data_IF_913021427729
#
_entry.id   IF_913021427729
#
_cell.length_a   1.000
_cell.length_b   1.000
_cell.length_c   1.000
_cell.angle_alpha   90.00
_cell.angle_beta   90.00
_cell.angle_gamma   90.00
#
_symmetry.space_group_name_H-M   'P 1'
#
loop_
_entity.id
_entity.type
_entity.pdbx_description
1 polymer ?
#
# COMPACT_ATOMS: atom_id res chain seq x y z
N UNK A 1 -11.29 -34.52 -67.38
CA UNK A 1 -11.60 -33.66 -66.07
C UNK A 1 -10.68 -33.13 -65.23
N UNK A 2 -9.89 -32.25 -65.65
CA UNK A 2 -8.96 -31.66 -64.65
C UNK A 2 -8.93 -31.51 -63.11
N UNK A 3 -7.87 -31.10 -62.49
CA UNK A 3 -7.83 -30.65 -60.90
C UNK A 3 -8.24 -31.91 -59.95
N UNK A 4 -7.77 -31.26 -58.88
CA UNK A 4 -6.29 -30.37 -58.13
C UNK A 4 -5.50 -31.52 -57.23
N UNK A 5 -4.25 -31.38 -57.12
CA UNK A 5 -3.72 -30.33 -55.66
C UNK A 5 -2.73 -31.37 -55.07
N UNK A 6 -1.59 -30.68 -54.83
CA UNK A 6 -0.65 -30.96 -53.69
C UNK A 6 0.04 -30.12 -52.76
N UNK A 7 0.52 -30.44 -51.42
CA UNK A 7 0.86 -30.74 -51.17
C UNK A 7 1.23 -30.76 -49.42
N UNK A 8 1.46 -31.99 -49.23
CA UNK A 8 2.37 -32.08 -47.98
C UNK A 8 2.50 -31.47 -46.21
N UNK A 9 2.52 -32.47 -45.22
CA UNK A 9 3.10 -32.52 -44.00
C UNK A 9 2.80 -33.61 -43.43
N UNK A 10 3.78 -34.25 -43.07
CA UNK A 10 4.84 -34.60 -41.99
C UNK A 10 4.57 -34.42 -40.58
N UNK A 11 4.59 -35.00 -39.82
CA UNK A 11 5.83 -35.75 -39.23
C UNK A 11 5.00 -36.78 -38.05
N UNK A 12 5.09 -37.58 -37.54
CA UNK A 12 4.82 -38.61 -36.53
C UNK A 12 6.53 -38.53 -35.52
N UNK A 13 6.12 -37.57 -34.38
CA UNK A 13 6.98 -38.09 -33.41
C UNK A 13 6.26 -37.96 -32.11
N UNK A 14 6.20 -39.45 -31.45
CA UNK A 14 5.60 -39.88 -30.28
C UNK A 14 7.13 -39.59 -29.43
N UNK A 15 7.57 -39.15 -28.35
CA UNK A 15 8.48 -39.58 -27.60
C UNK A 15 7.91 -39.37 -26.15
N UNK A 16 7.90 -40.51 -25.72
CA UNK A 16 7.74 -40.45 -23.69
C UNK A 16 8.64 -39.86 -23.03
N UNK A 17 8.15 -38.92 -22.35
CA UNK A 17 8.88 -38.36 -21.09
C UNK A 17 9.11 -39.06 -20.34
N UNK A 18 10.27 -39.62 -20.18
CA UNK A 18 10.91 -40.97 -19.37
C UNK A 18 11.02 -39.92 -17.54
N UNK A 19 10.29 -40.80 -16.91
CA UNK A 19 11.00 -40.38 -15.58
C UNK A 19 12.35 -39.73 -15.08
N UNK A 20 12.96 -38.70 -14.73
CA UNK A 20 13.62 -38.46 -14.16
C UNK A 20 13.33 -37.90 -12.78
N UNK A 21 14.01 -38.55 -11.91
CA UNK A 21 14.12 -38.56 -10.46
C UNK A 21 14.58 -37.00 -10.08
N UNK A 22 13.94 -35.79 -9.53
CA UNK A 22 14.83 -34.92 -8.94
C UNK A 22 15.02 -34.87 -8.02
N UNK A 23 16.49 -34.97 -7.72
CA UNK A 23 17.04 -35.15 -6.12
C UNK A 23 16.25 -34.13 -5.50
N UNK A 24 15.40 -34.16 -4.28
CA UNK A 24 15.07 -33.38 -3.00
C UNK A 24 16.24 -32.81 -2.47
N UNK A 25 17.05 -31.90 -3.20
CA UNK A 25 18.26 -31.21 -1.99
C UNK A 25 17.30 -30.59 -0.94
N UNK A 26 17.39 -30.32 0.15
CA UNK A 26 17.10 -30.26 1.36
C UNK A 26 16.90 -28.64 1.63
N UNK A 27 15.45 -28.00 1.48
CA UNK A 27 14.95 -27.10 1.58
C UNK A 27 13.83 -27.60 2.74
N UNK A 28 13.91 -28.01 3.29
CA UNK A 28 12.54 -27.90 4.31
C UNK A 28 13.11 -26.53 5.06
N UNK A 29 12.45 -25.54 4.35
CA UNK A 29 12.61 -23.95 5.12
C UNK A 29 11.05 -24.64 5.20
N UNK A 30 11.25 -24.74 6.90
CA UNK A 30 9.75 -24.76 7.78
C UNK A 30 8.50 -23.48 7.13
N UNK A 31 7.84 -24.29 6.68
CA UNK A 31 6.65 -23.65 5.97
C UNK A 31 6.12 -23.03 7.17
N UNK A 32 6.43 -21.78 8.07
CA UNK A 32 5.54 -21.36 8.52
C UNK A 32 3.95 -20.79 8.39
N UNK A 33 3.30 -21.30 9.46
CA UNK A 33 1.73 -20.82 9.17
C UNK A 33 1.73 -19.54 8.66
N UNK A 34 0.81 -18.81 8.01
CA UNK A 34 0.88 -17.47 7.45
C UNK A 34 0.67 -16.34 8.74
N UNK A 35 -0.14 -16.92 9.76
CA UNK A 35 -0.48 -16.56 11.08
C UNK A 35 1.61 -15.86 11.55
N UNK A 36 2.05 -17.12 11.86
CA UNK A 36 3.15 -16.83 13.02
C UNK A 36 4.18 -15.73 11.90
N UNK A 37 4.10 -15.84 10.21
CA UNK A 37 5.02 -15.31 9.36
C UNK A 37 5.06 -14.11 9.75
N UNK A 38 3.45 -13.67 9.83
CA UNK A 38 3.00 -12.13 9.95
C UNK A 38 3.39 -11.52 11.31
N UNK A 39 3.22 -12.44 12.51
CA UNK A 39 3.85 -12.31 13.74
C UNK A 39 5.09 -11.50 13.98
N UNK A 40 6.34 -12.49 13.02
CA UNK A 40 7.64 -12.66 13.21
C UNK A 40 7.55 -10.86 12.21
N UNK A 41 7.23 -10.58 11.43
CA UNK A 41 7.30 -9.55 10.19
C UNK A 41 6.56 -8.33 11.03
N UNK A 42 5.60 -8.30 12.08
CA UNK A 42 4.95 -7.14 12.34
C UNK A 42 5.88 -6.77 13.55
N UNK A 43 6.79 -7.68 14.39
CA UNK A 43 7.32 -7.30 15.41
C UNK A 43 8.87 -6.76 14.74
N UNK A 44 9.27 -7.24 13.60
CA UNK A 44 10.40 -6.69 12.87
C UNK A 44 9.88 -5.54 12.37
N UNK A 45 8.93 -4.91 11.90
CA UNK A 45 8.37 -3.62 11.56
C UNK A 45 8.39 -2.96 12.55
N UNK A 46 7.90 -3.08 13.84
CA UNK A 46 7.61 -2.34 15.37
C UNK A 46 9.24 -1.37 15.22
N UNK A 47 10.06 -2.81 15.50
CA UNK A 47 11.38 -2.16 15.89
C UNK A 47 11.98 -1.31 14.54
N UNK A 48 11.40 -1.80 13.18
CA UNK A 48 12.18 -0.41 12.45
C UNK A 48 11.43 1.01 12.50
N UNK A 49 9.90 0.97 13.04
CA UNK A 49 8.94 2.11 12.91
C UNK A 49 9.69 2.87 13.94
N UNK A 50 10.74 2.64 15.15
CA UNK A 50 11.10 3.07 16.29
C UNK A 50 12.17 4.20 15.67
N UNK A 51 13.14 4.36 14.33
CA UNK A 51 13.56 5.18 13.57
C UNK A 51 13.06 6.55 13.81
N UNK A 52 13.82 7.62 14.39
CA UNK A 52 13.31 8.79 14.17
C UNK A 52 12.96 9.54 12.82
N UNK A 53 12.95 8.92 11.59
CA UNK A 53 12.60 9.40 10.20
C UNK A 53 10.77 8.73 10.02
N UNK A 54 10.68 7.59 11.08
CA UNK A 54 9.30 6.68 10.69
C UNK A 54 8.56 6.92 12.14
N UNK A 55 9.00 7.52 13.53
CA UNK A 55 7.76 7.89 14.59
C UNK A 55 6.82 8.30 14.42
N UNK A 56 6.55 8.91 13.15
CA UNK A 56 5.25 9.43 13.00
C UNK A 56 4.21 8.65 12.07
N UNK A 57 4.62 7.32 12.00
CA UNK A 57 3.71 5.82 11.47
C UNK A 57 3.11 5.24 12.29
N UNK A 58 1.52 4.75 11.80
CA UNK A 58 1.26 3.78 13.01
C UNK A 58 1.84 2.53 13.00
N UNK A 59 1.89 1.94 13.79
CA UNK A 59 2.00 0.60 14.27
C UNK A 59 1.66 -0.51 13.12
N UNK A 60 0.30 -0.52 12.04
CA UNK A 60 -0.21 -0.91 10.79
C UNK A 60 0.22 0.00 9.86
N UNK A 61 1.57 0.37 9.36
CA UNK A 61 2.24 0.91 8.24
C UNK A 61 1.41 0.19 6.57
N UNK A 62 0.92 1.51 5.93
CA UNK A 62 0.88 0.73 4.68
C UNK A 62 2.01 1.89 3.79
N UNK A 63 1.98 1.22 2.37
CA UNK A 63 3.39 1.94 1.86
C UNK A 63 3.46 2.91 1.02
N UNK A 64 1.59 3.35 1.21
CA UNK A 64 1.39 5.14 0.88
C UNK A 64 2.22 5.98 2.01
N UNK A 65 1.58 5.59 3.61
CA UNK A 65 2.55 6.09 4.74
C UNK A 65 3.84 6.69 4.88
N UNK A 66 4.48 5.51 4.64
CA UNK A 66 5.76 5.47 4.42
C UNK A 66 6.57 6.19 3.13
N UNK A 67 5.62 6.21 2.35
CA UNK A 67 5.94 7.14 0.74
C UNK A 67 5.60 8.57 1.29
N UNK A 68 4.72 9.12 1.81
CA UNK A 68 4.21 9.97 2.50
C UNK A 68 5.59 10.68 3.60
N UNK A 69 5.91 10.13 4.23
CA UNK A 69 6.62 10.57 5.45
C UNK A 69 8.18 10.72 4.46
N UNK A 70 8.73 9.93 3.44
CA UNK A 70 9.60 9.87 2.65
C UNK A 70 9.44 11.67 1.70
N UNK A 71 8.01 11.55 1.25
CA UNK A 71 8.27 12.75 0.97
C UNK A 71 8.40 14.57 1.82
N UNK A 72 8.03 13.68 2.77
CA UNK A 72 7.79 15.12 4.10
C UNK A 72 9.71 15.16 4.18
N UNK A 73 10.40 14.06 4.51
CA UNK A 73 11.74 14.42 4.73
C UNK A 73 12.56 15.29 3.83
N UNK A 74 12.46 14.70 2.49
CA UNK A 74 13.00 15.00 0.81
C UNK A 74 11.81 16.95 0.76
N UNK A 75 11.18 17.27 1.50
CA UNK A 75 10.39 18.55 1.42
C UNK A 75 9.98 18.81 0.40
N UNK A 76 8.93 17.46 -0.04
CA UNK A 76 7.83 17.24 -1.38
C UNK A 76 6.55 17.28 -0.94
N UNK A 77 6.36 16.96 0.27
CA UNK A 77 4.60 16.93 0.63
C UNK A 77 5.14 17.78 1.63
N UNK A 78 3.65 18.59 2.08
CA UNK A 78 3.34 19.20 3.48
C UNK A 78 2.25 18.60 4.00
N UNK A 79 2.25 18.60 5.69
CA UNK A 79 0.83 18.68 5.98
C UNK A 79 -0.19 20.01 6.12
N UNK A 80 -0.93 19.06 5.99
CA UNK A 80 -1.87 19.50 5.88
C UNK A 80 -3.00 19.47 7.25
N UNK A 81 -3.51 20.50 8.30
CA UNK A 81 -4.40 20.13 9.14
C UNK A 81 -5.76 20.72 8.96
N UNK A 82 -6.42 19.48 8.83
CA UNK A 82 -7.97 19.89 8.57
C UNK A 82 -9.10 20.00 9.94
N UNK A 83 -9.23 21.31 9.81
CA UNK A 83 -10.40 21.17 11.11
C UNK A 83 -11.73 20.96 10.56
N UNK A 84 -12.41 19.37 11.16
CA UNK A 84 -13.59 19.44 10.83
C UNK A 84 -14.79 20.65 11.94
N UNK A 85 -15.77 20.44 11.54
CA UNK A 85 -17.01 21.36 12.24
C UNK A 85 -16.92 20.76 13.82
N UNK A 86 -16.73 19.80 14.17
CA UNK A 86 -16.59 18.95 15.42
C UNK A 86 -15.25 19.55 16.22
N UNK A 87 -14.47 20.14 15.73
CA UNK A 87 -13.13 20.44 16.78
C UNK A 87 -12.05 19.43 16.72
N UNK A 88 -12.83 18.14 15.57
CA UNK A 88 -11.32 17.31 15.69
C UNK A 88 -10.40 18.33 14.47
N UNK A 89 -9.15 17.93 14.89
CA UNK A 89 -8.01 18.41 13.59
C UNK A 89 -7.71 16.78 13.27
N UNK A 90 -7.44 16.90 11.75
CA UNK A 90 -6.97 15.77 11.01
C UNK A 90 -5.34 16.09 9.98
N UNK A 91 -4.46 15.64 10.42
CA UNK A 91 -3.23 16.10 9.80
C UNK A 91 -2.85 15.07 8.46
N UNK A 92 -3.27 15.37 7.23
CA UNK A 92 -3.05 15.03 5.99
C UNK A 92 -1.96 15.64 5.34
N UNK A 93 -0.93 14.32 5.22
CA UNK A 93 0.09 14.94 3.96
C UNK A 93 -0.07 14.61 3.10
N UNK A 94 -0.06 15.62 1.87
CA UNK A 94 -0.26 15.69 0.79
C UNK A 94 1.27 16.31 -0.08
N UNK A 95 1.33 15.98 -1.57
CA UNK A 95 2.32 16.49 -2.17
C UNK A 95 2.92 18.16 -2.68
N UNK A 96 3.37 18.67 -2.39
CA UNK A 96 3.71 20.27 -3.23
C UNK A 96 2.55 20.69 -3.96
N UNK A 97 3.08 19.99 -5.24
CA UNK A 97 1.99 20.35 -6.37
C UNK A 97 0.55 19.36 -6.23
N UNK A 98 -0.17 19.13 -5.68
CA UNK A 98 -1.27 17.99 -5.24
C UNK A 98 -2.65 19.43 -4.99
N UNK A 99 -3.88 18.96 -6.15
CA UNK A 99 -5.11 19.30 -6.07
C UNK A 99 -5.82 19.24 -5.11
N UNK A 100 -6.68 20.37 -4.94
CA UNK A 100 -7.84 20.04 -3.67
C UNK A 100 -8.53 18.92 -4.12
N UNK A 101 -8.72 18.15 -5.25
CA UNK A 101 -8.98 16.87 -5.39
C UNK A 101 -8.22 16.08 -4.90
N UNK A 102 -7.16 16.22 -4.36
CA UNK A 102 -5.83 14.97 -4.17
C UNK A 102 -6.37 15.32 -2.49
N UNK A 103 -6.00 16.28 -1.75
CA UNK A 103 -6.18 16.98 -0.82
C UNK A 103 -7.51 15.97 -0.46
N UNK A 104 -8.55 15.70 -1.30
CA UNK A 104 -10.04 15.29 -0.82
C UNK A 104 -9.87 13.94 -0.59
N UNK A 105 -9.41 13.32 -1.65
CA UNK A 105 -8.72 11.76 -1.88
C UNK A 105 -7.97 11.44 -0.84
N UNK A 106 -6.79 12.10 -0.25
CA UNK A 106 -6.20 11.95 1.07
C UNK A 106 -6.66 12.20 2.10
N UNK A 107 -8.15 13.12 2.17
CA UNK A 107 -8.52 12.72 3.54
C UNK A 107 -9.67 11.27 3.58
N UNK A 108 -10.37 10.81 2.54
CA UNK A 108 -11.23 10.07 2.43
C UNK A 108 -10.37 8.84 2.69
N UNK A 109 -9.11 8.50 2.04
CA UNK A 109 -8.04 7.42 2.44
C UNK A 109 -7.71 7.48 4.30
N UNK A 110 -7.43 9.05 4.44
CA UNK A 110 -6.83 8.61 6.22
C UNK A 110 -8.66 8.82 7.01
N UNK A 111 -9.58 8.81 6.51
CA UNK A 111 -10.94 8.23 6.89
C UNK A 111 -10.99 6.70 7.05
N UNK A 112 -10.64 6.38 6.03
CA UNK A 112 -10.28 5.00 5.87
C UNK A 112 -9.85 4.34 6.68
N UNK A 113 -8.36 4.65 6.58
CA UNK A 113 -7.65 3.46 7.48
C UNK A 113 -7.71 4.01 8.77
N UNK A 114 -8.06 5.12 9.63
CA UNK A 114 -8.52 5.25 10.50
C UNK A 114 -9.74 4.44 11.63
N UNK A 115 -10.59 4.22 10.30
CA UNK A 115 -12.29 3.05 10.29
C UNK A 115 -11.50 1.94 10.45
N UNK A 116 -10.74 1.37 9.69
CA UNK A 116 -10.14 0.02 9.68
C UNK A 116 -9.47 -0.50 11.03
N UNK A 117 -8.71 0.44 11.28
CA UNK A 117 -7.61 0.04 12.53
C UNK A 117 -8.75 0.10 14.07
N UNK A 118 -9.55 1.12 13.99
CA UNK A 118 -10.69 1.36 15.08
C UNK A 118 -11.96 0.12 15.07
N UNK A 119 -12.04 -0.20 13.98
CA UNK A 119 -13.09 -1.46 13.75
C UNK A 119 -14.13 -1.26 13.73
N UNK A 120 -14.59 -0.14 13.21
CA UNK A 120 -15.95 0.91 13.31
C UNK A 120 -16.79 0.45 11.80
N UNK A 121 -17.96 0.21 11.90
CA UNK A 121 -19.16 -0.47 11.32
C UNK A 121 -18.84 0.87 9.59
N UNK A 122 -18.72 0.93 8.85
CA UNK A 122 -18.61 1.71 7.65
C UNK A 122 -20.09 2.41 7.30
N UNK A 123 -20.23 3.58 7.47
CA UNK A 123 -20.83 4.62 6.64
C UNK A 123 -20.35 5.01 5.11
N UNK A 124 -20.58 4.25 4.12
CA UNK A 124 -19.35 5.00 3.04
C UNK A 124 -20.00 6.35 2.38
N UNK A 125 -21.27 7.01 2.98
CA UNK A 125 -21.75 8.00 2.53
C UNK A 125 -21.08 9.80 3.08
N UNK A 126 -20.12 9.21 4.12
CA UNK A 126 -19.58 10.74 4.33
C UNK A 126 -18.19 10.72 4.05
N UNK A 127 -17.95 11.28 2.71
CA UNK A 127 -16.28 12.25 3.03
C UNK A 127 -16.66 12.91 4.17
N UNK A 128 -15.27 12.54 5.07
CA UNK A 128 -15.59 13.41 6.62
C UNK A 128 -15.03 15.02 6.51
N UNK A 129 -15.28 15.36 5.19
CA UNK A 129 -15.50 17.42 4.44
C UNK A 129 -17.17 17.59 4.47
N UNK A 130 -17.46 18.37 5.64
CA UNK A 130 -19.05 19.21 5.19
C UNK A 130 -18.52 20.65 4.94
N UNK A 131 -19.56 20.73 4.05
CA UNK A 131 -19.25 22.43 3.92
C UNK A 131 -19.61 22.95 5.37
N UNK A 132 -18.63 24.39 5.34
CA UNK A 132 -17.93 24.96 6.76
C UNK A 132 -16.85 24.56 6.87
N UNK A 133 -16.26 23.13 6.89
CA UNK A 133 -14.86 23.13 7.37
C UNK A 133 -13.15 23.70 7.36
N UNK A 134 -12.88 23.81 8.05
CA UNK A 134 -11.91 24.76 7.73
C UNK A 134 -10.18 24.15 7.84
N UNK A 135 -9.73 24.34 6.65
CA UNK A 135 -8.51 24.12 6.19
C UNK A 135 -7.05 24.70 6.38
N UNK A 136 -5.92 24.22 7.30
CA UNK A 136 -5.29 25.36 7.29
C UNK A 136 -3.86 24.45 7.11
N UNK A 137 -3.42 25.35 6.43
CA UNK A 137 -2.13 24.50 5.78
C UNK A 137 -0.47 24.71 6.27
N UNK A 138 -0.02 23.97 7.15
CA UNK A 138 1.18 24.10 7.83
C UNK A 138 2.49 23.55 7.76
N UNK A 139 3.61 24.19 7.53
CA UNK A 139 4.88 23.85 6.57
C UNK A 139 5.72 23.32 7.65
N UNK A 140 5.58 22.21 8.40
CA UNK A 140 6.49 21.41 9.53
C UNK A 140 8.27 21.22 9.01
N UNK A 141 9.16 22.27 9.42
CA UNK A 141 10.09 22.26 9.16
C UNK A 141 10.65 21.29 10.30
N UNK A 142 11.41 20.19 9.92
CA UNK A 142 12.13 19.74 10.67
C UNK A 142 13.54 20.07 10.94
N UNK A 143 13.75 20.77 12.24
CA UNK A 143 15.23 21.69 12.60
C UNK A 143 15.66 20.44 12.83
N UNK A 144 17.17 20.22 11.87
CA UNK A 144 18.35 19.72 11.76
C UNK A 144 19.05 19.71 13.24
#
# INVERSE_FOLDING_TARGET
MESAGKPEALEDSEVACGSEVLEDDEDEEETLPHSEAVDVFQEGLAMVVQDPLLCDLPIQVTLEEVNSQIALEYGQAMTVRVCKMDGEVMPVVVVQNATVLDLKKAIQRYVQLKQEREGGIQHISCYGIRNRDEVSFIKKLRQK
#
